data_IF_664865326151
#
_entry.id   IF_664865326151
#
_cell.length_a   1.000
_cell.length_b   1.000
_cell.length_c   1.000
_cell.angle_alpha   90.00
_cell.angle_beta   90.00
_cell.angle_gamma   90.00
#
_symmetry.space_group_name_H-M   'P 1'
#
loop_
_entity.id
_entity.type
_entity.pdbx_description
1 polymer ?
#
# COMPACT_ATOMS: atom_id res chain seq x y z
N UNK A 1 -2.24 -13.95 -3.87
CA UNK A 1 -2.77 -12.78 -4.03
C UNK A 1 -4.02 -12.62 -3.66
N UNK A 2 -5.34 -12.18 -3.19
CA UNK A 2 -6.73 -12.35 -3.34
C UNK A 2 -7.43 -11.04 -4.63
N UNK A 3 -7.67 -12.06 -5.35
CA UNK A 3 -8.20 -11.64 -6.13
C UNK A 3 -9.14 -10.64 -6.71
N UNK A 4 -9.92 -11.22 -5.54
CA UNK A 4 -11.81 -10.67 -5.29
C UNK A 4 -11.45 -9.16 -4.66
N UNK A 5 -10.22 -8.38 -4.23
CA UNK A 5 -10.25 -6.80 -4.47
C UNK A 5 -9.59 -6.52 -4.75
N UNK A 6 -9.17 -7.10 -5.76
CA UNK A 6 -8.90 -6.05 -7.10
C UNK A 6 -9.34 -6.38 -8.31
N UNK A 7 -9.79 -7.53 -8.83
CA UNK A 7 -11.40 -7.19 -9.96
C UNK A 7 -12.63 -6.99 -9.44
N UNK A 8 -12.51 -5.49 -9.07
CA UNK A 8 -13.88 -5.34 -8.46
C UNK A 8 -15.07 -4.56 -9.77
N UNK A 9 -16.35 -4.98 -9.33
CA UNK A 9 -17.38 -4.33 -10.31
C UNK A 9 -16.69 -3.03 -10.64
N UNK A 10 -17.52 -2.56 -12.16
CA UNK A 10 -16.97 -1.12 -12.41
C UNK A 10 -15.59 -0.50 -13.03
N UNK A 11 -14.34 -1.94 -12.85
CA UNK A 11 -13.02 -1.13 -12.64
C UNK A 11 -12.75 -1.34 -14.57
N UNK A 12 -11.99 -0.43 -14.93
CA UNK A 12 -11.78 -0.80 -16.28
C UNK A 12 -10.53 -1.81 -16.23
N UNK A 13 -10.31 -2.21 -17.28
CA UNK A 13 -9.47 -3.27 -17.39
C UNK A 13 -8.71 -3.68 -18.88
N UNK A 14 -7.84 -3.67 -19.44
CA UNK A 14 -7.27 -3.95 -20.38
C UNK A 14 -7.26 -5.24 -20.96
N UNK A 15 -7.80 -5.92 -22.33
CA UNK A 15 -7.74 -7.58 -22.39
C UNK A 15 -6.80 -7.41 -23.72
N UNK A 16 -5.89 -8.71 -23.78
CA UNK A 16 -5.19 -8.51 -24.99
C UNK A 16 -5.28 -9.83 -25.62
N UNK A 17 -5.64 -10.01 -26.84
CA UNK A 17 -5.72 -11.38 -27.88
C UNK A 17 -4.93 -11.64 -28.36
N UNK A 18 -3.96 -12.52 -28.73
CA UNK A 18 -3.35 -13.42 -29.90
C UNK A 18 -4.02 -13.35 -31.03
N UNK A 19 -4.25 -12.86 -32.11
CA UNK A 19 -5.00 -12.78 -33.12
C UNK A 19 -3.56 -13.63 -34.71
N UNK A 20 -4.27 -13.95 -35.37
CA UNK A 20 -3.71 -14.10 -36.55
C UNK A 20 -3.95 -13.61 -38.08
N UNK A 21 -3.00 -12.86 -38.76
CA UNK A 21 -3.38 -12.12 -40.46
C UNK A 21 -3.30 -13.32 -40.94
N UNK A 22 -3.79 -12.59 -42.20
CA UNK A 22 -4.24 -13.68 -43.53
C UNK A 22 -2.80 -14.25 -44.34
N UNK A 23 -1.53 -13.62 -43.12
CA UNK A 23 -0.30 -14.17 -43.64
C UNK A 23 0.46 -15.40 -42.31
N UNK A 24 -0.58 -15.48 -41.51
CA UNK A 24 -0.89 -16.47 -40.68
C UNK A 24 0.14 -15.86 -39.65
N UNK A 25 0.81 -14.71 -39.62
CA UNK A 25 1.32 -13.65 -38.26
C UNK A 25 1.02 -13.23 -37.02
N UNK A 26 1.15 -13.50 -36.16
CA UNK A 26 0.51 -13.62 -34.73
C UNK A 26 0.70 -11.67 -35.18
N UNK A 27 -0.51 -11.56 -34.06
CA UNK A 27 -0.37 -9.82 -33.53
C UNK A 27 -1.27 -9.73 -32.87
N UNK A 28 -1.25 -8.91 -31.75
CA UNK A 28 -1.92 -8.79 -30.31
C UNK A 28 -3.20 -7.82 -30.89
N UNK A 29 -4.37 -7.93 -29.92
CA UNK A 29 -5.32 -7.07 -30.10
C UNK A 29 -5.60 -6.59 -28.68
N UNK A 30 -5.38 -5.32 -28.21
CA UNK A 30 -5.61 -4.99 -27.02
C UNK A 30 -6.96 -4.16 -27.11
N UNK A 31 -7.59 -4.68 -26.04
CA UNK A 31 -8.76 -3.44 -25.72
C UNK A 31 -9.62 -3.37 -24.53
N UNK A 32 -9.91 -2.05 -24.12
CA UNK A 32 -10.66 -1.48 -22.89
C UNK A 32 -11.81 -2.34 -22.37
N UNK A 33 -12.10 -2.82 -21.83
CA UNK A 33 -12.85 -2.92 -21.16
C UNK A 33 -13.86 -2.71 -19.26
N UNK A 34 -14.75 -2.85 -18.94
CA UNK A 34 -15.43 -2.88 -17.53
C UNK A 34 -15.56 -4.41 -17.13
N UNK A 35 -15.01 -4.27 -15.21
CA UNK A 35 -16.05 -5.62 -14.98
C UNK A 35 -17.32 -5.11 -14.79
N UNK A 36 -18.04 -6.17 -14.79
CA UNK A 36 -19.55 -6.37 -14.92
C UNK A 36 -19.46 -7.27 -13.45
N UNK A 37 -19.24 -8.23 -13.12
CA UNK A 37 -19.01 -8.70 -11.79
C UNK A 37 -17.86 -9.17 -11.18
N UNK A 38 -17.31 -9.31 -10.38
CA UNK A 38 -16.16 -9.36 -9.58
C UNK A 38 -15.95 -10.97 -9.33
N UNK A 39 -14.74 -11.62 -8.73
CA UNK A 39 -14.30 -12.56 -8.93
C UNK A 39 -14.99 -13.56 -7.71
N UNK A 40 -15.92 -14.91 -8.96
CA UNK A 40 -16.65 -15.80 -7.83
C UNK A 40 -15.91 -17.23 -8.15
N UNK A 41 -15.78 -17.71 -7.33
CA UNK A 41 -15.14 -19.13 -7.91
C UNK A 41 -14.17 -19.43 -9.18
N UNK A 42 -13.31 -18.16 -8.85
CA UNK A 42 -12.07 -18.64 -9.64
C UNK A 42 -12.56 -18.14 -11.27
N UNK A 43 -13.85 -17.22 -11.05
CA UNK A 43 -14.17 -16.81 -12.44
C UNK A 43 -14.44 -15.38 -12.25
N UNK A 44 -14.34 -14.74 -13.15
CA UNK A 44 -15.30 -12.85 -13.19
C UNK A 44 -16.06 -12.96 -14.79
N UNK A 45 -16.57 -11.77 -14.33
CA UNK A 45 -17.70 -11.54 -15.67
C UNK A 45 -17.42 -9.78 -15.93
N UNK A 46 -16.73 -9.62 -17.47
CA UNK A 46 -16.41 -8.46 -17.93
C UNK A 46 -17.27 -8.06 -19.08
N UNK A 47 -17.36 -6.95 -19.04
CA UNK A 47 -18.51 -6.22 -20.61
C UNK A 47 -17.44 -6.89 -22.00
N UNK A 48 -18.38 -6.87 -23.05
CA UNK A 48 -18.08 -7.62 -24.30
C UNK A 48 -17.07 -6.34 -24.63
N UNK A 49 -15.77 -6.10 -24.46
CA UNK A 49 -14.90 -4.86 -25.50
C UNK A 49 -16.21 -4.69 -26.93
N UNK A 50 -15.59 -3.41 -27.65
CA UNK A 50 -16.07 -2.67 -28.97
C UNK A 50 -15.13 -2.43 -29.73
N UNK A 51 -15.19 -2.85 -31.02
CA UNK A 51 -14.33 -2.71 -31.65
C UNK A 51 -14.70 -2.57 -33.11
N UNK A 52 -14.08 -1.16 -33.57
CA UNK A 52 -14.49 -0.49 -34.87
C UNK A 52 -16.05 -0.33 -34.82
N UNK A 53 -16.89 -0.08 -33.47
CA UNK A 53 -18.40 -0.11 -33.70
C UNK A 53 -18.92 -1.18 -33.53
N UNK A 54 -18.48 -2.52 -33.30
CA UNK A 54 -19.25 -3.51 -33.10
C UNK A 54 -18.59 -4.22 -31.85
N UNK A 55 -19.62 -5.22 -31.45
CA UNK A 55 -18.49 -6.25 -30.21
C UNK A 55 -17.75 -7.37 -30.84
N UNK A 56 -16.69 -7.31 -30.31
CA UNK A 56 -16.04 -8.31 -30.57
C UNK A 56 -16.07 -9.77 -30.32
N UNK A 57 -16.10 -10.52 -31.33
CA UNK A 57 -16.66 -11.77 -31.22
C UNK A 57 -15.38 -12.66 -30.72
N UNK A 58 -15.38 -13.30 -29.06
CA UNK A 58 -14.89 -13.80 -28.63
C UNK A 58 -15.27 -15.21 -28.69
N UNK A 59 -14.25 -17.11 -29.12
CA UNK A 59 -15.02 -18.16 -29.09
C UNK A 59 -14.68 -18.23 -27.45
N UNK A 60 -15.50 -19.39 -27.25
CA UNK A 60 -15.52 -20.10 -26.12
C UNK A 60 -13.77 -20.86 -26.04
N UNK A 61 -13.29 -20.53 -24.69
CA UNK A 61 -11.85 -21.26 -25.69
C UNK A 61 -10.60 -20.40 -25.80
N UNK A 62 -11.03 -18.96 -26.05
CA UNK A 62 -10.15 -18.14 -26.20
C UNK A 62 -9.35 -17.60 -24.92
N UNK A 63 -7.90 -17.72 -24.97
CA UNK A 63 -7.12 -17.39 -24.69
C UNK A 63 -6.67 -15.88 -24.32
N UNK A 64 -6.86 -15.15 -23.09
CA UNK A 64 -6.67 -13.66 -22.89
C UNK A 64 -5.77 -13.40 -22.00
N UNK A 65 -4.81 -12.34 -22.15
CA UNK A 65 -4.16 -11.79 -21.49
C UNK A 65 -4.89 -10.59 -21.13
N UNK A 66 -5.20 -10.57 -19.37
CA UNK A 66 -6.14 -9.28 -18.69
C UNK A 66 -5.18 -8.91 -17.72
N UNK A 67 -5.04 -7.52 -18.06
CA UNK A 67 -4.40 -6.72 -17.35
C UNK A 67 -5.20 -5.19 -16.35
N UNK A 68 -5.00 -5.57 -15.13
CA UNK A 68 -5.64 -4.54 -14.23
C UNK A 68 -4.73 -3.88 -13.01
N UNK A 69 -4.95 -2.69 -12.59
CA UNK A 69 -4.76 -2.00 -11.58
C UNK A 69 -4.96 -2.51 -10.05
N UNK A 70 -4.24 -2.21 -9.41
CA UNK A 70 -4.43 -2.62 -7.92
C UNK A 70 -5.29 -0.95 -7.24
N UNK A 71 -6.61 -1.29 -7.03
CA UNK A 71 -7.07 0.35 -6.29
C UNK A 71 -7.17 0.55 -5.14
N UNK A 72 -6.54 0.07 -4.53
CA UNK A 72 -5.92 0.81 -3.03
C UNK A 72 -4.64 1.08 -2.81
N UNK A 73 -3.93 1.09 -3.65
CA UNK A 73 -2.75 1.29 -3.30
C UNK A 73 -1.87 2.95 -4.13
N UNK A 74 -1.19 3.90 -3.30
CA UNK A 74 -0.94 4.76 -3.92
C UNK A 74 0.28 4.75 -4.81
N UNK A 75 1.17 3.62 -5.26
CA UNK A 75 1.17 2.84 -6.41
C UNK A 75 0.26 2.38 -7.03
N UNK A 76 0.13 2.87 -8.60
CA UNK A 76 -0.84 2.16 -9.95
C UNK A 76 -0.24 1.06 -9.93
N UNK A 77 0.23 -0.06 -9.35
CA UNK A 77 1.01 -1.50 -9.97
C UNK A 77 -0.01 -1.76 -10.63
N UNK A 78 0.49 -2.43 -11.99
CA UNK A 78 -0.25 -3.57 -12.77
C UNK A 78 -0.25 -4.48 -13.02
N UNK A 79 -0.49 -5.66 -12.71
CA UNK A 79 -1.16 -6.69 -12.67
C UNK A 79 -1.67 -7.52 -14.00
N UNK A 80 -1.01 -8.58 -14.07
CA UNK A 80 -1.45 -9.18 -15.31
C UNK A 80 -1.48 -10.88 -14.83
N UNK A 81 -2.87 -11.19 -15.99
CA UNK A 81 -3.69 -12.59 -15.46
C UNK A 81 -3.80 -13.83 -16.74
N UNK A 82 -3.49 -14.32 -16.51
CA UNK A 82 -3.84 -15.45 -18.13
C UNK A 82 -5.20 -15.84 -17.64
N UNK A 83 -6.10 -15.96 -18.82
CA UNK A 83 -7.68 -16.27 -18.85
C UNK A 83 -8.02 -16.86 -19.96
N UNK A 84 -8.93 -17.65 -19.65
CA UNK A 84 -10.20 -18.32 -20.86
C UNK A 84 -11.16 -18.10 -20.51
N UNK A 85 -11.63 -18.04 -22.21
CA UNK A 85 -12.96 -17.46 -22.18
C UNK A 85 -14.41 -18.53 -21.90
N UNK A 86 -14.99 -18.41 -20.53
CA UNK A 86 -15.64 -19.85 -20.38
C UNK A 86 -17.27 -19.92 -21.43
N UNK A 87 -17.53 -18.61 -20.75
CA UNK A 87 -19.17 -18.52 -21.74
C UNK A 87 -18.98 -16.78 -21.76
N UNK A 88 -20.27 -16.81 -22.93
CA UNK A 88 -20.79 -15.60 -23.33
C UNK A 88 -22.02 -15.22 -23.22
N UNK A 89 -22.18 -14.55 -22.73
CA UNK A 89 -23.38 -13.60 -22.26
C UNK A 89 -24.92 -12.73 -22.81
N UNK A 90 -25.73 -12.50 -23.36
CA UNK A 90 -26.17 -11.38 -23.76
C UNK A 90 -27.86 -11.15 -22.92
N UNK A 91 -27.73 -9.72 -22.02
CA UNK A 91 -28.67 -10.01 -21.18
C UNK A 91 -28.78 -8.73 -21.47
N UNK A 92 -30.36 -8.30 -21.05
CA UNK A 92 -30.31 -6.86 -21.35
C UNK A 92 -30.09 -5.42 -22.17
N UNK A 93 -29.81 -6.70 -23.45
CA UNK A 93 -28.74 -5.44 -24.33
C UNK A 93 -27.36 -5.38 -24.38
N UNK A 94 -26.84 -5.72 -23.29
CA UNK A 94 -25.69 -5.49 -22.87
C UNK A 94 -24.67 -7.53 -23.21
N UNK A 95 -23.38 -7.83 -24.01
CA UNK A 95 -22.69 -8.73 -23.92
C UNK A 95 -21.48 -8.78 -23.15
N UNK A 96 -21.58 -9.79 -22.90
CA UNK A 96 -20.41 -10.18 -21.41
C UNK A 96 -19.97 -11.00 -21.88
N UNK A 97 -18.39 -11.56 -21.24
CA UNK A 97 -17.84 -12.50 -21.31
C UNK A 97 -17.59 -13.40 -19.66
N UNK A 98 -17.63 -14.65 -19.65
CA UNK A 98 -17.13 -15.17 -18.46
C UNK A 98 -15.85 -15.85 -18.61
N UNK A 99 -14.89 -15.02 -17.87
CA UNK A 99 -13.77 -15.88 -18.02
C UNK A 99 -13.39 -16.59 -16.66
N UNK A 100 -12.32 -17.57 -16.81
CA UNK A 100 -11.64 -18.39 -16.19
C UNK A 100 -10.68 -18.13 -15.68
N UNK A 101 -10.11 -17.90 -14.81
CA UNK A 101 -8.45 -17.34 -13.91
C UNK A 101 -7.92 -18.80 -14.33
N UNK A 102 -6.74 -18.47 -15.06
CA UNK A 102 -5.87 -19.76 -15.81
C UNK A 102 -4.83 -19.69 -14.94
N UNK A 103 -4.18 -18.39 -14.94
CA UNK A 103 -2.66 -17.84 -13.89
C UNK A 103 -2.75 -17.61 -12.76
N UNK A 104 -1.77 -17.62 -12.15
CA UNK A 104 -1.44 -16.64 -11.00
C UNK A 104 -1.40 -15.63 -11.23
N UNK A 105 -1.92 -13.95 -10.35
CA UNK A 105 -1.12 -13.07 -10.66
C UNK A 105 0.35 -12.34 -10.70
N UNK A 106 0.60 -12.00 -12.18
CA UNK A 106 1.83 -11.51 -12.20
C UNK A 106 2.17 -9.91 -12.54
N UNK A 107 3.60 -9.41 -11.37
CA UNK A 107 3.50 -8.17 -11.36
C UNK A 107 3.92 -7.42 -12.71
N UNK A 108 3.48 -6.27 -13.25
CA UNK A 108 4.07 -6.05 -14.73
C UNK A 108 4.45 -4.78 -14.79
N UNK A 109 5.21 -4.18 -15.48
CA UNK A 109 5.73 -2.71 -15.57
C UNK A 109 5.78 -2.46 -17.34
N UNK A 110 4.61 -2.01 -17.51
CA UNK A 110 4.86 -1.44 -18.85
C UNK A 110 5.39 -0.78 -19.84
N UNK A 111 6.43 0.05 -18.54
CA UNK A 111 6.60 1.13 -18.69
C UNK A 111 8.28 0.98 -19.03
N UNK A 112 8.74 1.43 -19.98
CA UNK A 112 10.33 1.28 -20.38
C UNK A 112 11.00 2.19 -20.20
N UNK A 113 10.50 3.27 -19.54
CA UNK A 113 11.24 4.35 -18.78
C UNK A 113 10.18 4.99 -17.82
N UNK A 114 10.72 5.55 -16.59
CA UNK A 114 9.90 5.62 -15.29
C UNK A 114 9.39 7.35 -15.93
N UNK A 115 8.54 7.94 -15.18
CA UNK A 115 7.86 9.23 -15.80
C UNK A 115 8.07 10.18 -14.78
N UNK A 116 8.26 11.31 -14.62
CA UNK A 116 8.26 12.21 -13.55
C UNK A 116 7.46 13.74 -13.88
N UNK A 117 6.55 13.82 -13.19
CA UNK A 117 5.77 14.85 -12.92
C UNK A 117 6.60 16.43 -13.32
N UNK A 118 7.42 16.75 -13.88
CA UNK A 118 7.46 17.88 -14.08
C UNK A 118 7.01 18.68 -14.84
N UNK A 119 7.03 20.11 -14.94
CA UNK A 119 5.80 21.54 -15.19
C UNK A 119 6.92 22.42 -16.02
N UNK A 120 6.91 21.90 -17.31
CA UNK A 120 8.19 22.93 -17.99
C UNK A 120 7.09 23.48 -19.23
N UNK A 121 7.47 24.49 -19.57
CA UNK A 121 7.08 25.32 -21.34
C UNK A 121 8.13 25.05 -22.33
N UNK A 122 7.55 24.47 -23.08
CA UNK A 122 8.20 24.44 -24.54
C UNK A 122 7.69 25.42 -25.83
N UNK A 123 8.25 25.97 -26.23
CA UNK A 123 7.69 26.53 -27.99
C UNK A 123 8.28 25.86 -28.89
N UNK A 124 6.95 25.25 -29.99
CA UNK A 124 7.21 24.65 -30.99
C UNK A 124 5.91 25.43 -31.62
N UNK A 125 6.62 25.40 -33.41
CA UNK A 125 6.13 25.38 -34.27
C UNK A 125 4.80 24.51 -34.53
N UNK A 126 3.69 25.55 -35.56
CA UNK A 126 3.08 23.96 -36.10
C UNK A 126 2.19 25.09 -36.80
N UNK A 127 2.24 24.80 -38.29
CA UNK A 127 2.02 25.19 -39.35
C UNK A 127 2.13 26.99 -39.91
N UNK A 128 3.66 26.79 -39.04
CA UNK A 128 3.80 28.29 -39.31
C UNK A 128 3.35 29.28 -38.20
N UNK A 129 2.40 29.01 -37.17
CA UNK A 129 2.50 29.18 -36.02
C UNK A 129 2.64 28.99 -34.72
N UNK A 130 3.89 29.91 -33.91
CA UNK A 130 4.31 29.70 -32.62
C UNK A 130 3.29 29.44 -31.37
N UNK A 131 3.56 28.30 -30.76
CA UNK A 131 2.42 27.74 -29.74
C UNK A 131 3.22 27.32 -29.25
N UNK A 132 2.80 27.63 -27.48
CA UNK A 132 3.45 26.60 -26.67
C UNK A 132 2.78 25.46 -26.01
N UNK A 133 3.65 24.15 -25.31
CA UNK A 133 3.40 23.23 -24.75
C UNK A 133 3.60 23.41 -23.39
N UNK A 134 2.85 22.83 -22.74
CA UNK A 134 3.38 22.53 -21.00
C UNK A 134 3.52 21.18 -20.66
N UNK A 135 4.46 20.40 -20.17
CA UNK A 135 4.56 19.26 -19.68
C UNK A 135 3.64 19.02 -18.62
N UNK A 136 3.35 17.64 -18.41
CA UNK A 136 2.46 17.62 -17.74
C UNK A 136 3.49 16.10 -16.84
N UNK A 137 4.07 15.17 -17.54
CA UNK A 137 5.12 14.53 -16.86
C UNK A 137 5.92 13.91 -18.35
N UNK A 138 7.46 13.66 -17.68
CA UNK A 138 8.22 13.64 -18.93
C UNK A 138 9.10 11.77 -18.26
N UNK A 139 9.24 11.61 -19.83
CA UNK A 139 10.60 10.33 -19.61
C UNK A 139 11.28 10.30 -20.68
N UNK A 140 12.33 9.23 -20.52
CA UNK A 140 13.70 9.21 -21.45
C UNK A 140 13.29 9.64 -23.10
N UNK A 141 11.88 8.46 -23.28
CA UNK A 141 11.21 8.36 -24.35
C UNK A 141 10.00 8.96 -25.16
N UNK A 142 9.91 9.94 -24.01
CA UNK A 142 8.79 11.44 -24.46
C UNK A 142 8.25 11.79 -23.27
N UNK A 143 6.88 12.64 -23.75
CA UNK A 143 6.31 13.34 -22.73
C UNK A 143 4.94 13.07 -22.91
N UNK A 144 4.08 13.72 -21.13
CA UNK A 144 2.78 13.82 -21.69
C UNK A 144 2.42 15.54 -21.52
N UNK A 145 2.11 16.13 -22.46
CA UNK A 145 1.75 17.68 -22.49
C UNK A 145 0.76 18.49 -22.76
N UNK A 146 0.47 19.42 -22.34
CA UNK A 146 -0.85 19.87 -22.42
C UNK A 146 -0.59 21.55 -23.82
N UNK A 147 -1.47 21.79 -25.01
CA UNK A 147 -1.14 22.52 -25.89
C UNK A 147 -2.72 23.40 -26.03
N UNK A 148 -2.82 24.62 -26.55
CA UNK A 148 -4.07 25.22 -26.94
C UNK A 148 -4.34 24.89 -28.22
N UNK A 149 -4.03 24.36 -29.01
CA UNK A 149 -4.29 23.60 -30.25
C UNK A 149 -4.09 21.91 -30.04
N UNK A 150 -4.73 21.03 -30.62
CA UNK A 150 -5.45 20.00 -31.18
C UNK A 150 -3.81 19.65 -32.34
N UNK A 151 -3.42 18.60 -31.81
CA UNK A 151 -2.60 18.41 -32.73
C UNK A 151 -2.90 16.85 -33.15
N UNK A 152 -2.54 16.48 -34.79
CA UNK A 152 -3.01 15.23 -35.42
C UNK A 152 -2.28 14.20 -34.83
N UNK A 153 -2.54 12.64 -34.78
CA UNK A 153 -1.86 12.11 -35.00
C UNK A 153 -0.41 12.14 -35.68
N UNK A 154 0.74 11.57 -35.35
CA UNK A 154 1.79 11.70 -36.13
C UNK A 154 2.56 13.00 -36.83
N UNK A 155 1.92 14.12 -36.11
CA UNK A 155 2.25 15.16 -36.39
C UNK A 155 3.78 15.48 -35.73
N UNK A 156 4.66 16.36 -36.54
CA UNK A 156 6.12 16.05 -35.96
C UNK A 156 6.60 18.01 -35.35
N UNK A 157 6.93 18.10 -34.67
CA UNK A 157 7.95 19.24 -34.56
C UNK A 157 8.90 19.01 -33.56
N UNK A 158 9.46 20.49 -33.70
CA UNK A 158 11.02 20.39 -32.31
C UNK A 158 10.61 21.38 -31.10
N UNK A 159 11.68 20.92 -30.49
CA UNK A 159 11.36 21.93 -28.89
C UNK A 159 12.93 22.16 -28.36
N UNK A 160 13.20 22.99 -27.59
CA UNK A 160 14.58 22.80 -27.07
C UNK A 160 13.93 22.43 -25.98
N UNK A 161 14.97 21.75 -25.42
CA UNK A 161 14.87 20.74 -24.08
C UNK A 161 16.26 21.32 -23.37
N UNK A 162 16.07 21.53 -22.01
CA UNK A 162 16.93 22.12 -21.05
C UNK A 162 17.49 21.17 -20.32
N UNK A 163 18.09 20.25 -20.36
CA UNK A 163 17.91 18.88 -19.15
C UNK A 163 19.14 19.76 -17.93
N UNK A 164 19.01 20.73 -17.79
CA UNK A 164 20.03 21.02 -16.80
C UNK A 164 18.91 21.11 -15.41
N UNK A 165 19.57 20.70 -14.31
CA UNK A 165 18.47 19.77 -13.31
C UNK A 165 18.00 21.60 -12.42
N UNK A 166 19.21 22.16 -12.33
CA UNK A 166 18.47 23.75 -11.95
C UNK A 166 18.67 25.35 -12.50
N UNK A 167 17.85 25.88 -12.52
CA UNK A 167 18.11 26.89 -13.45
C UNK A 167 19.42 27.96 -13.29
N UNK A 168 19.70 28.81 -14.39
CA UNK A 168 20.86 29.45 -14.44
C UNK A 168 20.90 30.25 -13.12
N UNK A 169 20.08 30.70 -12.47
CA UNK A 169 20.13 31.57 -11.45
C UNK A 169 20.44 30.55 -10.33
N UNK A 170 20.57 29.68 -9.84
CA UNK A 170 20.55 29.01 -8.42
C UNK A 170 21.96 29.14 -8.12
N UNK A 171 22.35 29.04 -6.33
CA UNK A 171 23.04 29.24 -5.38
C UNK A 171 24.51 28.15 -5.83
N UNK A 172 24.25 27.24 -6.20
CA UNK A 172 24.82 26.40 -6.68
C UNK A 172 24.72 25.68 -7.84
N UNK A 173 25.29 25.89 -8.87
CA UNK A 173 25.46 26.12 -10.49
C UNK A 173 26.72 25.02 -10.75
N UNK A 174 25.72 23.57 -11.98
CA UNK A 174 26.55 23.04 -12.46
C UNK A 174 25.82 23.08 -14.03
N UNK A 175 25.59 24.55 -14.26
CA UNK A 175 24.88 24.45 -15.66
C UNK A 175 25.44 24.67 -16.59
N UNK A 176 25.58 24.09 -17.23
CA UNK A 176 26.04 23.53 -18.40
C UNK A 176 25.05 23.67 -19.91
N UNK A 177 25.94 24.47 -20.89
CA UNK A 177 25.19 25.04 -22.25
C UNK A 177 24.63 23.60 -23.28
N UNK A 178 26.15 22.82 -22.92
CA UNK A 178 26.14 21.36 -23.96
C UNK A 178 24.88 20.60 -23.35
N UNK A 179 23.86 20.41 -22.36
CA UNK A 179 23.00 20.41 -22.29
C UNK A 179 21.18 20.55 -22.33
N UNK A 180 21.56 21.69 -23.27
CA UNK A 180 20.77 22.31 -23.93
C UNK A 180 20.52 21.57 -25.77
N UNK A 181 19.68 20.68 -25.90
CA UNK A 181 19.82 20.67 -27.52
C UNK A 181 17.89 20.44 -27.61
N UNK A 182 17.96 20.78 -29.08
CA UNK A 182 16.84 19.98 -29.76
C UNK A 182 16.35 18.80 -29.96
N UNK A 183 15.13 18.58 -29.16
CA UNK A 183 14.56 17.23 -29.88
C UNK A 183 13.50 17.01 -31.00
N UNK A 184 13.44 15.92 -31.46
CA UNK A 184 12.10 15.99 -32.64
C UNK A 184 11.19 15.14 -32.13
N UNK A 185 9.97 15.71 -31.89
CA UNK A 185 8.79 15.33 -31.37
C UNK A 185 7.51 14.70 -32.36
N UNK A 186 7.48 13.86 -32.16
CA UNK A 186 6.15 13.30 -32.15
C UNK A 186 4.62 12.63 -31.59
N UNK A 187 3.77 13.58 -32.11
CA UNK A 187 2.25 13.12 -31.54
C UNK A 187 1.81 11.64 -31.52
N UNK A 188 1.61 11.08 -30.90
CA UNK A 188 0.81 9.84 -30.59
C UNK A 188 -0.80 9.84 -30.61
N UNK A 189 -0.96 10.44 -29.94
CA UNK A 189 -2.25 10.88 -29.72
C UNK A 189 -2.53 12.04 -28.94
N UNK A 190 -3.98 12.99 -29.30
CA UNK A 190 -4.54 14.24 -28.49
C UNK A 190 -5.58 14.20 -28.13
N UNK A 191 -6.12 14.22 -26.82
CA UNK A 191 -7.29 13.90 -26.61
C UNK A 191 -7.47 15.59 -25.51
N UNK A 192 -9.10 15.54 -26.23
CA UNK A 192 -9.76 17.01 -25.57
C UNK A 192 -9.87 16.91 -23.71
N UNK A 193 -9.50 18.17 -23.00
CA UNK A 193 -9.75 18.57 -21.56
C UNK A 193 -10.71 19.56 -21.67
N UNK A 194 -11.90 18.93 -21.51
CA UNK A 194 -13.42 19.96 -21.41
C UNK A 194 -13.15 20.61 -20.74
N UNK A 195 -12.74 20.32 -19.04
CA UNK A 195 -12.79 20.97 -18.02
C UNK A 195 -11.67 22.15 -18.09
N UNK A 196 -10.87 22.26 -19.08
CA UNK A 196 -9.69 23.46 -18.65
C UNK A 196 -9.38 23.60 -20.33
N UNK A 197 -9.96 23.62 -21.40
CA UNK A 197 -9.86 24.02 -22.66
C UNK A 197 -9.07 23.81 -23.36
N UNK A 198 -8.25 22.82 -23.03
CA UNK A 198 -6.91 22.44 -23.64
C UNK A 198 -6.84 21.06 -25.02
N UNK A 199 -5.42 20.62 -24.65
CA UNK A 199 -5.44 19.37 -25.62
C UNK A 199 -4.51 18.68 -24.69
N UNK A 200 -4.57 17.51 -24.23
CA UNK A 200 -3.40 16.43 -23.86
C UNK A 200 -3.10 15.73 -24.97
N UNK A 201 -1.29 16.12 -25.25
CA UNK A 201 -0.71 15.89 -26.36
C UNK A 201 -0.14 14.29 -25.92
N UNK A 202 0.07 13.23 -25.90
CA UNK A 202 0.58 12.23 -25.91
C UNK A 202 1.85 12.51 -27.08
N UNK A 203 3.17 12.50 -26.40
CA UNK A 203 4.25 12.73 -27.31
C UNK A 203 5.68 11.72 -27.38
N UNK A 204 6.13 11.74 -28.50
CA UNK A 204 7.50 10.72 -28.30
C UNK A 204 8.58 11.66 -29.13
N UNK A 205 9.54 10.97 -28.24
CA UNK A 205 11.24 11.50 -29.31
C UNK A 205 11.14 11.19 -29.65
N UNK A 206 11.90 11.01 -31.00
CA UNK A 206 12.38 10.69 -32.29
C UNK A 206 13.58 11.19 -32.29
N UNK A 207 14.52 10.60 -33.34
CA UNK A 207 16.30 10.12 -33.02
C UNK A 207 17.05 10.75 -31.96
N UNK A 208 16.44 10.41 -31.14
CA UNK A 208 17.55 10.92 -29.83
C UNK A 208 18.83 10.31 -30.06
N UNK A 209 20.06 10.72 -30.32
CA UNK A 209 21.73 10.31 -29.93
C UNK A 209 21.43 10.12 -28.22
N UNK A 210 22.19 9.01 -27.87
CA UNK A 210 22.37 7.97 -27.02
C UNK A 210 23.01 9.26 -25.79
N UNK A 211 24.05 10.03 -26.33
CA UNK A 211 24.31 11.26 -24.98
C UNK A 211 23.07 11.92 -24.59
N UNK A 212 22.12 12.57 -25.48
CA UNK A 212 20.69 13.06 -25.15
C UNK A 212 19.80 12.53 -24.45
N UNK A 213 19.57 10.92 -24.27
CA UNK A 213 18.91 10.19 -23.72
C UNK A 213 19.73 9.91 -22.31
N UNK A 214 20.92 10.04 -22.42
CA UNK A 214 21.49 10.18 -21.01
C UNK A 214 21.01 11.24 -20.08
N UNK A 215 21.31 12.51 -20.91
CA UNK A 215 21.06 13.62 -20.20
C UNK A 215 19.74 14.20 -20.27
N UNK A 216 18.94 13.69 -20.73
CA UNK A 216 17.45 13.32 -20.08
C UNK A 216 17.38 12.77 -19.10
N UNK A 217 17.88 11.38 -18.81
CA UNK A 217 17.47 10.47 -18.02
C UNK A 217 17.90 10.61 -16.82
N UNK A 218 19.40 11.85 -16.85
CA UNK A 218 20.18 12.09 -15.39
C UNK A 218 19.10 13.16 -14.99
N UNK A 219 18.87 14.00 -15.66
CA UNK A 219 17.65 15.54 -15.52
C UNK A 219 16.56 14.56 -14.62
N UNK A 220 15.93 13.94 -15.47
CA UNK A 220 14.80 13.30 -14.69
C UNK A 220 15.48 12.51 -13.55
N UNK A 221 16.07 11.74 -13.61
CA UNK A 221 16.55 11.53 -11.71
C UNK A 221 16.78 12.51 -10.90
N UNK A 222 17.45 13.99 -11.29
CA UNK A 222 17.50 14.49 -10.22
C UNK A 222 16.02 15.27 -9.90
N UNK A 223 15.55 15.44 -10.91
CA UNK A 223 14.06 16.13 -10.57
C UNK A 223 13.43 15.42 -9.81
N UNK A 224 13.48 13.99 -9.91
CA UNK A 224 12.93 12.70 -9.17
C UNK A 224 13.33 13.02 -7.59
N UNK A 225 14.48 12.88 -7.37
CA UNK A 225 15.16 13.57 -6.31
C UNK A 225 14.43 14.72 -5.24
N UNK A 226 14.42 15.56 -5.74
CA UNK A 226 13.85 16.86 -5.84
C UNK A 226 12.84 16.89 -5.47
N UNK A 227 11.62 16.12 -5.60
CA UNK A 227 10.44 15.66 -5.30
C UNK A 227 10.17 15.15 -4.27
N UNK A 228 10.99 13.67 -3.91
CA UNK A 228 11.23 13.19 -2.70
C UNK A 228 11.30 13.61 -1.46
N UNK A 229 12.93 14.42 -2.19
CA UNK A 229 13.53 15.65 -0.51
C UNK A 229 12.51 16.36 -0.27
N UNK A 230 11.74 17.19 -1.27
CA UNK A 230 10.91 18.07 -0.98
C UNK A 230 9.64 17.69 -0.02
N UNK A 231 9.32 16.37 0.30
CA UNK A 231 7.91 16.02 0.62
C UNK A 231 8.78 15.39 1.73
N UNK A 232 8.75 15.70 2.91
CA UNK A 232 9.23 15.03 4.16
C UNK A 232 9.11 13.47 4.92
N UNK A 233 7.49 13.64 4.54
CA UNK A 233 6.91 12.29 4.40
C UNK A 233 7.34 11.31 3.64
N UNK A 234 7.60 11.59 2.06
CA UNK A 234 8.49 10.60 0.94
C UNK A 234 9.18 10.26 1.26
N UNK A 235 10.56 11.15 1.94
CA UNK A 235 11.78 10.83 1.97
C UNK A 235 11.67 10.02 3.34
N UNK A 236 10.85 10.07 4.13
CA UNK A 236 10.28 8.76 4.98
C UNK A 236 9.96 7.35 4.98
N UNK A 237 9.05 7.94 3.66
CA UNK A 237 8.87 6.42 3.10
C UNK A 237 9.63 5.66 2.53
N UNK A 238 10.33 6.13 1.43
CA UNK A 238 11.66 5.68 0.55
C UNK A 238 12.80 5.14 1.29
N UNK A 239 13.51 6.06 2.39
CA UNK A 239 13.94 5.22 3.60
C UNK A 239 13.70 4.57 3.81
N UNK A 240 12.40 4.53 4.60
CA UNK A 240 11.87 2.79 5.03
C UNK A 240 11.52 1.89 4.13
N UNK A 241 11.60 1.89 2.59
CA UNK A 241 11.50 1.39 1.39
C UNK A 241 12.86 0.74 1.41
N UNK A 242 13.88 1.58 1.59
CA UNK A 242 15.06 0.87 1.15
C UNK A 242 15.75 0.57 2.63
N UNK A 243 15.83 0.89 3.75
CA UNK A 243 15.67 0.58 5.15
C UNK A 243 15.06 -0.81 5.50
N UNK A 244 14.06 -1.18 4.63
CA UNK A 244 13.53 -2.11 5.06
C UNK A 244 13.12 -3.80 4.21
N UNK A 245 13.97 -3.58 3.30
CA UNK A 245 14.18 -5.14 2.89
C UNK A 245 15.02 -6.10 3.19
N UNK A 246 15.35 -5.55 4.60
CA UNK A 246 16.31 -6.86 5.20
C UNK A 246 15.58 -7.32 6.76
N UNK A 247 14.74 -6.26 7.48
CA UNK A 247 14.66 -5.93 8.86
C UNK A 247 13.33 -6.21 9.58
N UNK A 248 12.82 -6.14 8.83
CA UNK A 248 11.23 -5.84 9.48
C UNK A 248 10.01 -6.88 9.36
N UNK A 249 10.27 -8.16 9.54
CA UNK A 249 9.70 -9.40 9.86
C UNK A 249 10.54 -9.35 11.05
N UNK A 250 9.69 -9.21 12.08
CA UNK A 250 10.07 -9.64 13.50
C UNK A 250 10.10 -11.28 13.35
N UNK A 251 11.34 -11.58 13.64
CA UNK A 251 11.18 -13.56 13.23
C UNK A 251 10.47 -14.00 14.53
N UNK A 252 9.37 -14.34 14.66
CA UNK A 252 8.28 -15.05 15.04
C UNK A 252 9.37 -16.14 15.86
N UNK A 253 9.98 -16.36 14.70
CA UNK A 253 10.77 -17.79 15.09
C UNK A 253 12.11 -17.61 16.04
N UNK A 254 12.75 -16.38 15.86
CA UNK A 254 13.72 -15.94 16.48
C UNK A 254 13.71 -16.30 17.91
N UNK A 255 14.96 -17.36 18.45
CA UNK A 255 14.84 -17.92 20.33
C UNK A 255 14.57 -16.59 21.00
N UNK A 256 15.00 -15.64 20.67
CA UNK A 256 15.12 -14.20 21.51
C UNK A 256 13.45 -13.61 21.46
N UNK A 257 12.63 -13.82 21.03
CA UNK A 257 11.23 -13.24 21.03
C UNK A 257 10.19 -14.78 21.36
N UNK A 258 10.51 -15.84 21.12
CA UNK A 258 10.07 -17.24 21.92
C UNK A 258 10.48 -16.68 23.22
N UNK A 259 11.74 -16.56 23.60
CA UNK A 259 11.71 -16.24 25.52
C UNK A 259 10.55 -15.29 26.24
N UNK A 260 10.36 -13.87 25.57
CA UNK A 260 9.86 -12.91 25.64
C UNK A 260 8.44 -13.27 26.03
N UNK A 261 7.75 -13.91 24.67
CA UNK A 261 6.54 -14.68 24.85
C UNK A 261 6.23 -15.73 25.96
N UNK A 262 6.95 -16.44 26.61
CA UNK A 262 7.34 -17.30 27.48
C UNK A 262 6.83 -16.05 28.94
N UNK A 263 7.83 -15.36 28.85
CA UNK A 263 7.52 -14.63 30.08
C UNK A 263 6.42 -13.98 29.98
N UNK A 264 5.96 -13.59 28.82
CA UNK A 264 4.59 -12.82 29.12
C UNK A 264 3.27 -13.67 28.95
N UNK A 265 3.23 -15.06 28.72
CA UNK A 265 2.60 -16.47 29.12
C UNK A 265 2.58 -16.50 30.65
N UNK A 266 3.91 -16.12 31.33
CA UNK A 266 3.57 -16.62 32.49
C UNK A 266 3.59 -15.37 33.48
N UNK A 267 3.49 -14.49 33.16
CA UNK A 267 3.23 -13.47 33.58
C UNK A 267 1.67 -13.32 33.74
N UNK A 268 0.62 -13.31 32.27
CA UNK A 268 -0.71 -13.77 32.19
C UNK A 268 -1.30 -14.54 33.10
N UNK A 269 -0.73 -15.73 33.10
CA UNK A 269 -1.06 -17.04 33.62
C UNK A 269 -1.38 -16.42 35.42
N UNK A 270 -0.03 -16.07 36.22
CA UNK A 270 0.10 -15.61 37.46
C UNK A 270 -0.91 -14.42 37.59
N UNK A 271 -1.22 -13.58 36.89
CA UNK A 271 -2.23 -12.83 37.09
C UNK A 271 -3.53 -13.11 37.32
N UNK A 272 -3.74 -14.14 36.20
CA UNK A 272 -4.98 -14.77 36.20
C UNK A 272 -5.22 -15.37 37.61
N UNK A 273 -4.21 -16.33 38.23
CA UNK A 273 -4.61 -17.14 39.60
C UNK A 273 -4.72 -15.85 40.27
N UNK A 274 -3.91 -14.84 40.27
CA UNK A 274 -4.06 -13.66 41.45
C UNK A 274 -5.40 -12.91 41.34
N UNK A 275 -6.05 -13.00 40.40
CA UNK A 275 -7.81 -12.51 39.66
C UNK A 275 -8.27 -13.62 40.50
N UNK A 276 -8.44 -15.21 40.13
CA UNK A 276 -9.10 -16.28 40.80
C UNK A 276 -9.19 -15.75 42.93
N UNK A 277 -8.07 -16.01 42.81
CA UNK A 277 -7.51 -15.89 44.95
C UNK A 277 -8.12 -14.49 44.87
N UNK A 278 -8.52 -13.17 44.17
CA UNK A 278 -9.10 -11.96 44.68
C UNK A 278 -10.36 -12.47 44.82
N UNK A 279 -11.45 -13.13 43.48
CA UNK A 279 -12.77 -13.35 43.51
C UNK A 279 -13.25 -14.42 44.97
N UNK A 280 -12.29 -15.42 45.24
CA UNK A 280 -12.14 -16.19 46.39
C UNK A 280 -12.21 -15.64 47.68
N UNK A 281 -11.41 -14.68 47.88
CA UNK A 281 -11.11 -13.58 49.15
C UNK A 281 -12.58 -13.14 49.47
N UNK A 282 -13.28 -12.49 49.00
CA UNK A 282 -14.42 -11.47 48.93
C UNK A 282 -15.43 -12.06 49.79
N UNK A 283 -15.81 -11.78 50.32
CA UNK A 283 -16.82 -11.81 51.84
C UNK A 283 -17.99 -12.79 51.12
N UNK A 284 -18.08 -13.58 51.12
CA UNK A 284 -19.35 -14.80 50.92
C UNK A 284 -20.39 -14.27 52.03
N UNK A 285 -21.46 -13.52 50.79
CA UNK A 285 -23.08 -12.26 51.70
C UNK A 285 -23.86 -14.39 52.20
N UNK A 286 -23.37 -14.52 53.64
CA UNK A 286 -24.31 -15.66 54.40
C UNK A 286 -25.80 -14.89 54.19
N UNK A 287 -26.22 -15.36 53.19
CA UNK A 287 -28.28 -14.96 53.29
C UNK A 287 -29.19 -14.18 53.89
N UNK A 288 -29.94 -13.64 52.92
CA UNK A 288 -30.83 -13.01 53.03
C UNK A 288 -31.59 -12.58 54.11
N UNK A 289 -31.50 -13.42 55.15
CA UNK A 289 -32.32 -14.05 56.85
C UNK A 289 -31.67 -13.27 57.68
N UNK A 290 -29.82 -13.05 57.59
CA UNK A 290 -29.84 -12.33 58.64
C UNK A 290 -30.12 -10.77 58.47
N UNK A 291 -30.32 -10.65 57.11
CA UNK A 291 -30.35 -9.08 57.34
C UNK A 291 -31.73 -8.82 57.67
N UNK A 292 -33.04 -9.46 57.42
CA UNK A 292 -34.26 -9.65 58.00
C UNK A 292 -34.04 -9.96 59.34
N UNK A 293 -32.83 -10.58 60.39
CA UNK A 293 -33.25 -10.18 61.85
C UNK A 293 -31.99 -9.23 62.46
N UNK A 294 -31.73 -8.57 61.24
CA UNK A 294 -30.62 -7.40 62.12
C UNK A 294 -29.38 -8.21 62.52
N UNK A 295 -29.03 -9.70 62.22
CA UNK A 295 -27.36 -9.89 62.91
C UNK A 295 -26.26 -8.90 61.81
N UNK A 296 -26.11 -8.22 62.63
CA UNK A 296 -24.92 -7.40 61.57
C UNK A 296 -23.89 -8.22 61.85
N UNK A 297 -23.49 -9.60 61.33
CA UNK A 297 -21.96 -10.42 61.54
C UNK A 297 -21.35 -9.33 60.80
N UNK A 298 -19.73 -9.03 61.34
CA UNK A 298 -18.82 -8.39 60.18
C UNK A 298 -18.25 -9.64 59.13
N UNK A 299 -18.39 -9.02 57.75
CA UNK A 299 -17.68 -9.74 56.69
C UNK A 299 -16.81 -9.59 56.66
N UNK A 300 -16.22 -10.89 56.99
CA UNK A 300 -14.48 -10.17 56.98
C UNK A 300 -14.04 -10.99 55.68
N UNK A 301 -13.46 -10.35 55.13
CA UNK A 301 -12.31 -11.06 54.02
C UNK A 301 -11.57 -11.98 54.18
N UNK A 302 -11.42 -13.18 53.43
CA UNK A 302 -10.58 -14.37 53.91
C UNK A 302 -9.33 -14.06 53.33
N UNK A 303 -8.55 -13.38 54.57
CA UNK A 303 -6.80 -13.25 54.79
C UNK A 303 -5.96 -14.06 54.02
N UNK A 304 -6.19 -15.66 53.94
CA UNK A 304 -5.39 -16.06 53.44
C UNK A 304 -5.17 -15.83 51.54
N UNK A 305 -6.35 -15.83 51.63
CA UNK A 305 -6.80 -15.99 49.68
C UNK A 305 -6.37 -13.95 49.48
N UNK A 306 -6.47 -13.26 50.42
CA UNK A 306 -5.68 -11.87 50.49
C UNK A 306 -4.37 -12.26 50.19
N UNK A 307 -3.56 -12.27 51.02
CA UNK A 307 -2.05 -12.95 50.98
C UNK A 307 -1.73 -13.96 49.53
N UNK A 308 -2.52 -14.80 49.79
CA UNK A 308 -2.14 -15.28 47.90
C UNK A 308 -2.14 -14.62 46.86
N UNK A 309 -3.47 -13.74 46.82
CA UNK A 309 -3.08 -12.52 45.69
C UNK A 309 -2.12 -11.80 45.90
N UNK A 310 -1.58 -11.38 46.94
CA UNK A 310 -0.76 -10.42 47.40
C UNK A 310 1.02 -10.99 46.70
N UNK A 311 0.68 -11.95 47.03
CA UNK A 311 2.09 -13.35 46.82
C UNK A 311 2.32 -13.07 45.28
N UNK A 312 0.67 -13.47 44.45
CA UNK A 312 0.70 -14.12 42.99
C UNK A 312 1.16 -12.66 42.15
N UNK A 313 0.66 -11.65 42.47
CA UNK A 313 0.62 -9.79 42.16
C UNK A 313 2.10 -9.71 42.03
N UNK A 314 2.89 -10.11 43.33
CA UNK A 314 4.49 -9.57 43.36
C UNK A 314 5.34 -10.03 42.46
N UNK A 315 4.53 -11.79 42.73
CA UNK A 315 5.43 -12.84 41.51
C UNK A 315 5.54 -12.11 39.97
N UNK A 316 4.13 -11.50 39.85
CA UNK A 316 3.89 -11.46 38.12
C UNK A 316 4.91 -9.73 37.76
N UNK A 317 4.81 -8.98 38.33
CA UNK A 317 5.72 -7.73 38.58
C UNK A 317 7.01 -8.15 38.04
N UNK A 318 7.41 -9.51 39.13
CA UNK A 318 8.90 -9.67 39.19
C UNK A 318 9.15 -10.40 37.88
N UNK A 319 8.29 -11.45 37.36
CA UNK A 319 8.71 -12.02 36.07
C UNK A 319 8.28 -10.75 34.73
N UNK A 320 7.31 -9.37 34.62
CA UNK A 320 7.16 -8.39 33.89
C UNK A 320 8.28 -7.83 34.01
N UNK A 321 9.32 -7.62 35.34
CA UNK A 321 10.11 -6.38 35.24
C UNK A 321 11.46 -7.76 34.50
N UNK A 322 11.82 -8.76 34.65
CA UNK A 322 12.68 -9.51 33.95
C UNK A 322 12.26 -9.18 32.58
N UNK A 323 11.46 -10.12 32.02
CA UNK A 323 10.96 -9.66 30.55
C UNK A 323 10.95 -8.31 30.40
N UNK A 324 11.06 -7.27 30.85
CA UNK A 324 11.10 -5.60 30.35
C UNK A 324 12.74 -5.46 30.32
N UNK A 325 13.11 -6.11 30.86
CA UNK A 325 14.72 -6.25 31.31
C UNK A 325 15.59 -6.78 29.84
N UNK A 326 14.85 -7.95 29.54
CA UNK A 326 15.13 -8.77 28.23
C UNK A 326 14.62 -7.95 26.88
N UNK A 327 13.57 -6.97 26.70
CA UNK A 327 13.09 -6.35 25.46
C UNK A 327 13.85 -4.82 26.07
N UNK A 328 14.52 -4.20 26.94
CA UNK A 328 14.97 -2.92 26.78
C UNK A 328 16.06 -3.55 26.10
N UNK A 329 16.86 -5.03 26.52
CA UNK A 329 18.18 -5.55 26.32
C UNK A 329 18.07 -5.20 24.26
N UNK A 330 17.20 -6.20 23.91
CA UNK A 330 16.83 -6.26 22.43
C UNK A 330 16.07 -5.21 22.12
N UNK A 331 15.47 -4.09 22.71
CA UNK A 331 15.60 -3.24 21.93
C UNK A 331 16.96 -2.29 21.32
N UNK A 332 17.87 -2.18 21.88
CA UNK A 332 19.16 -1.57 21.79
C UNK A 332 19.97 -2.21 20.81
N UNK A 333 19.21 -3.45 20.55
CA UNK A 333 19.88 -4.09 19.46
C UNK A 333 19.32 -4.26 18.41
N UNK A 334 17.95 -3.93 17.81
CA UNK A 334 17.19 -4.33 16.58
C UNK A 334 16.28 -3.48 16.09
N UNK A 335 15.86 -2.25 17.12
CA UNK A 335 15.08 -1.11 16.94
C UNK A 335 13.65 -1.66 16.65
N UNK A 336 13.38 -2.63 18.00
CA UNK A 336 12.06 -3.22 18.15
C UNK A 336 11.23 -2.26 18.68
N UNK A 337 9.68 -2.83 18.74
CA UNK A 337 8.83 -2.66 20.08
C UNK A 337 8.61 -3.00 20.90
N UNK A 338 7.85 -1.94 21.68
CA UNK A 338 8.33 -2.63 23.46
C UNK A 338 6.97 -3.74 23.44
N UNK A 339 7.34 -4.55 24.29
CA UNK A 339 6.05 -5.71 24.67
C UNK A 339 5.22 -4.93 25.35
N UNK A 340 4.17 -4.81 24.79
CA UNK A 340 2.79 -3.89 25.14
C UNK A 340 2.07 -4.86 26.76
N UNK A 341 1.80 -6.15 26.11
CA UNK A 341 1.34 -7.36 27.57
C UNK A 341 2.20 -7.35 28.88
N UNK A 342 3.16 -7.01 28.86
CA UNK A 342 3.95 -7.36 30.29
C UNK A 342 3.91 -5.58 30.40
N UNK A 343 3.87 -5.04 30.13
CA UNK A 343 3.52 -3.28 30.71
C UNK A 343 2.25 -3.37 31.25
N UNK A 344 1.19 -4.13 30.49
CA UNK A 344 0.32 -3.79 30.62
C UNK A 344 -0.51 -4.75 32.31
N UNK A 345 0.24 -6.06 32.09
CA UNK A 345 0.02 -6.99 33.24
C UNK A 345 0.94 -6.31 34.47
N UNK A 346 1.73 -5.53 34.32
CA UNK A 346 2.66 -5.15 35.27
C UNK A 346 1.48 -3.90 36.09
N UNK A 347 0.89 -3.23 35.30
CA UNK A 347 -0.13 -2.07 35.67
C UNK A 347 -1.32 -2.43 36.50
N UNK A 348 -1.37 -3.47 35.84
CA UNK A 348 -2.98 -4.80 36.26
C UNK A 348 -2.24 -5.16 38.28
N UNK A 349 -1.36 -5.97 38.34
CA UNK A 349 -0.64 -6.29 39.56
C UNK A 349 -0.10 -5.07 40.30
N UNK A 350 -0.09 -4.13 39.80
CA UNK A 350 -0.18 -2.61 41.06
C UNK A 350 -1.08 -2.73 41.60
N UNK A 351 -2.02 -2.36 40.38
CA UNK A 351 -3.65 -1.80 41.02
C UNK A 351 -4.11 -2.96 42.00
N UNK A 352 -3.79 -4.20 41.67
CA UNK A 352 -4.63 -5.12 42.82
C UNK A 352 -3.88 -5.27 43.83
N UNK A 353 -2.17 -4.69 43.84
CA UNK A 353 -1.89 -4.95 44.87
C UNK A 353 -2.38 -3.85 46.08
N UNK A 354 -2.22 -2.13 45.45
CA UNK A 354 -2.64 -1.44 45.98
C UNK A 354 -4.41 -1.54 46.90
N UNK A 355 -4.84 -2.01 45.71
CA UNK A 355 -6.10 -2.69 46.59
C UNK A 355 -6.69 -3.63 47.59
N UNK A 356 -5.63 -4.63 47.87
CA UNK A 356 -5.59 -5.35 48.48
C UNK A 356 -5.15 -4.83 49.88
N UNK A 357 -4.09 -3.79 49.70
CA UNK A 357 -3.47 -2.66 50.73
C UNK A 357 -4.04 -2.21 51.25
N UNK A 358 -4.90 -1.60 50.85
CA UNK A 358 -6.15 -0.33 50.67
C UNK A 358 -7.81 -1.34 51.59
N UNK A 359 -7.91 -2.42 51.12
CA UNK A 359 -8.58 -3.52 51.85
C UNK A 359 -8.25 -3.91 53.61
N UNK A 360 -6.86 -4.51 53.43
CA UNK A 360 -6.27 -5.02 54.86
C UNK A 360 -6.34 -3.44 55.83
N UNK A 361 -5.59 -2.30 55.10
CA UNK A 361 -5.92 -1.57 56.40
C UNK A 361 -7.60 -1.01 57.02
N UNK A 362 -8.40 -1.06 56.13
CA UNK A 362 -9.61 -0.40 56.17
C UNK A 362 -10.18 -1.86 57.25
N UNK A 363 -10.10 -3.09 56.75
CA UNK A 363 -10.56 -4.57 57.76
C UNK A 363 -9.63 -4.79 58.97
N UNK A 364 -8.37 -3.95 59.64
CA UNK A 364 -7.37 -4.14 60.27
C UNK A 364 -6.72 -5.85 60.76
N UNK A 365 -6.66 -6.04 58.60
CA UNK A 365 -5.88 -7.08 58.77
C UNK A 365 -4.64 -6.75 58.36
N UNK A 366 -3.62 -8.19 59.73
CA UNK A 366 -2.15 -8.07 59.60
C UNK A 366 -2.20 -8.86 58.00
N UNK A 367 -1.73 -8.56 57.41
CA UNK A 367 -1.33 -9.57 56.15
C UNK A 367 -0.04 -10.51 55.98
N UNK A 368 1.32 -9.85 57.21
CA UNK A 368 2.37 -10.43 57.57
C UNK A 368 2.26 -10.46 59.07
#
# INVERSE_FOLDING_TARGET
MDLTKYLLPSHSIELSVTSRDEHNKAYVISFKTVIERGVISNQFRIIAPIYHGKIYNFHTGDHLSVVYSAPEQEGKDLFEIDTIVKDRHFENGISSLTLMINSEPVKVQRRQAFRVNVFNNYDFKFRGIDYQLVSKDISSTGMLALSSVQLPANTTFDIIFDANPKPKDAIDYDYQEDKIFTIKCRVLDSMAQVEIRRYLNRIQFIGLKESQSQLITQYLYSKQSEIIHSNPESSQKISNYFEHESDNLVDIYSKEYRRLQILGLMSTLTLFFALITLMISRPIKKYVLDYFFNFYRPQFWRKDYLLATLILCIIAILIDFVGLGFNIMELRKRNTTLHWPLILTMMIALAMIIFVIVIATINKLTLF
#
